data_IF_124250642580
#
_entry.id   IF_124250642580
#
_cell.length_a   1.000
_cell.length_b   1.000
_cell.length_c   1.000
_cell.angle_alpha   90.00
_cell.angle_beta   90.00
_cell.angle_gamma   90.00
#
_symmetry.space_group_name_H-M   'P 1'
#
loop_
_entity.id
_entity.type
_entity.pdbx_description
1 polymer ?
#
# COMPACT_ATOMS: atom_id res chain seq x y z
N UNK A 1 18.34 19.67 42.78
CA UNK A 1 16.64 19.04 42.50
C UNK A 1 16.15 19.81 41.43
N UNK A 2 16.20 21.21 41.48
CA UNK A 2 15.15 21.92 40.36
C UNK A 2 15.90 21.97 38.85
N UNK A 3 17.41 21.56 38.88
CA UNK A 3 17.80 21.42 37.83
C UNK A 3 17.67 20.64 36.76
N UNK A 4 17.55 19.09 37.71
CA UNK A 4 17.22 17.67 37.59
C UNK A 4 15.50 17.95 37.14
N UNK A 5 14.58 18.14 37.13
CA UNK A 5 13.72 18.14 37.30
C UNK A 5 14.17 18.98 35.67
N UNK A 6 14.53 20.35 34.86
CA UNK A 6 14.35 20.70 34.06
C UNK A 6 15.11 19.74 32.68
N UNK A 7 15.72 19.40 33.09
CA UNK A 7 16.61 18.25 32.17
C UNK A 7 15.36 16.78 31.92
N UNK A 8 15.04 16.40 33.29
CA UNK A 8 13.93 15.69 32.61
C UNK A 8 12.61 16.12 31.91
N UNK A 9 12.25 17.16 32.17
CA UNK A 9 11.07 17.76 31.08
C UNK A 9 11.29 17.98 29.57
N UNK A 10 12.78 18.26 29.39
CA UNK A 10 13.11 18.40 28.11
C UNK A 10 13.59 17.14 27.62
N UNK A 11 13.44 16.02 28.29
CA UNK A 11 13.78 14.44 27.73
C UNK A 11 12.70 14.16 27.40
N UNK A 12 11.53 14.54 27.46
CA UNK A 12 10.06 13.47 27.03
C UNK A 12 9.54 13.90 25.84
N UNK A 13 10.04 15.11 24.90
CA UNK A 13 10.09 15.31 23.46
C UNK A 13 10.51 14.29 22.13
N UNK A 14 11.04 13.30 22.24
CA UNK A 14 11.73 13.12 21.07
C UNK A 14 11.91 11.28 20.81
N UNK A 15 10.56 10.83 20.16
CA UNK A 15 10.36 9.54 20.00
C UNK A 15 8.92 9.33 19.34
N UNK A 16 8.85 10.46 18.71
CA UNK A 16 7.57 10.48 17.66
C UNK A 16 7.65 10.84 16.58
N UNK A 17 7.63 10.26 15.79
CA UNK A 17 7.74 10.81 13.93
C UNK A 17 7.06 12.20 13.88
N UNK A 18 7.71 13.03 13.26
CA UNK A 18 7.06 14.17 12.97
C UNK A 18 6.06 13.71 11.81
N UNK A 19 4.69 14.55 12.05
CA UNK A 19 3.84 14.81 10.97
C UNK A 19 4.22 14.97 9.54
N UNK A 20 4.10 14.47 8.30
CA UNK A 20 4.17 14.94 7.19
C UNK A 20 3.46 16.37 7.04
N UNK A 21 2.48 16.42 7.48
CA UNK A 21 1.80 18.12 6.88
C UNK A 21 0.92 17.87 5.41
N UNK A 22 1.25 16.79 4.76
CA UNK A 22 1.06 16.80 3.25
C UNK A 22 -0.36 15.80 3.35
N UNK A 23 -1.11 16.39 2.80
CA UNK A 23 -2.29 16.14 1.88
C UNK A 23 -2.79 14.80 1.72
N UNK A 24 -3.81 14.30 2.54
CA UNK A 24 -3.77 12.86 1.89
C UNK A 24 -4.70 12.70 0.53
N UNK A 25 -4.14 11.88 -0.08
CA UNK A 25 -4.44 11.38 -1.30
C UNK A 25 -5.50 11.04 -1.48
N UNK A 26 -7.15 11.49 -2.56
CA UNK A 26 -7.61 10.48 -2.75
C UNK A 26 -7.26 9.90 -4.37
N UNK A 27 -7.47 8.47 -4.30
CA UNK A 27 -6.97 7.68 -4.86
C UNK A 27 -8.47 7.17 -5.38
N UNK A 28 -8.35 6.62 -7.11
CA UNK A 28 -9.50 5.98 -7.67
C UNK A 28 -9.04 4.92 -8.71
N UNK A 29 -9.71 3.92 -8.92
CA UNK A 29 -9.30 2.53 -9.53
C UNK A 29 -9.50 2.70 -10.98
N UNK A 30 -8.51 2.27 -11.76
CA UNK A 30 -9.21 2.51 -13.32
C UNK A 30 -8.45 1.62 -13.78
N UNK A 31 -8.38 0.25 -13.42
CA UNK A 31 -7.99 -1.01 -14.32
C UNK A 31 -7.14 -1.61 -13.77
N UNK A 32 -7.29 -3.34 -14.12
CA UNK A 32 -6.22 -4.26 -13.92
C UNK A 32 -5.51 -4.96 -15.00
N UNK A 33 -4.25 -5.38 -15.12
CA UNK A 33 -4.19 -6.28 -16.37
C UNK A 33 -3.23 -7.24 -15.61
N UNK A 34 -3.18 -8.84 -16.14
CA UNK A 34 -1.73 -9.69 -15.63
C UNK A 34 -1.19 -9.06 -16.46
N UNK A 35 -0.07 -9.10 -16.00
CA UNK A 35 1.50 -9.07 -16.57
C UNK A 35 1.93 -11.16 -17.23
N UNK A 36 1.26 -11.36 -18.23
CA UNK A 36 1.44 -12.62 -19.29
C UNK A 36 0.87 -13.59 -18.69
N UNK A 37 0.93 -15.07 -18.25
CA UNK A 37 1.28 -16.26 -17.37
C UNK A 37 1.52 -15.63 -16.00
N UNK A 38 2.22 -14.72 -15.64
CA UNK A 38 2.54 -14.30 -13.94
C UNK A 38 1.86 -14.27 -13.01
N UNK A 39 1.94 -14.36 -11.94
CA UNK A 39 0.93 -13.83 -11.09
C UNK A 39 1.43 -12.44 -10.79
N UNK A 40 1.79 -11.52 -11.21
CA UNK A 40 1.72 -9.90 -10.98
C UNK A 40 0.29 -9.18 -12.09
N UNK A 41 0.08 -8.13 -10.91
CA UNK A 41 -1.57 -7.66 -11.41
C UNK A 41 -1.17 -6.35 -11.63
N UNK A 42 -1.25 -5.41 -12.54
CA UNK A 42 -0.50 -4.16 -12.89
C UNK A 42 -2.35 -3.63 -12.96
N UNK A 43 -2.22 -3.02 -11.67
CA UNK A 43 -3.35 -2.03 -11.11
C UNK A 43 -3.27 -0.66 -11.80
N UNK A 44 -3.58 0.21 -11.98
CA UNK A 44 -4.00 1.32 -12.44
C UNK A 44 -4.53 1.93 -12.08
N UNK A 45 -4.52 3.42 -11.14
CA UNK A 45 -4.94 4.28 -10.59
C UNK A 45 -4.94 5.72 -10.97
N UNK A 46 -6.20 6.41 -10.51
CA UNK A 46 -5.81 8.19 -10.44
C UNK A 46 -5.86 8.93 -9.02
N UNK A 47 -4.83 9.48 -8.94
CA UNK A 47 -4.77 10.41 -7.68
C UNK A 47 -4.92 12.34 -8.00
N UNK A 48 -5.59 12.74 -6.42
CA UNK A 48 -5.52 13.98 -6.91
C UNK A 48 -4.46 14.98 -6.74
N UNK A 49 -3.53 14.16 -5.82
CA UNK A 49 -2.18 14.79 -5.68
C UNK A 49 -0.96 13.57 -6.28
N UNK A 50 0.52 14.35 -6.71
CA UNK A 50 1.19 13.55 -7.87
C UNK A 50 2.24 12.73 -6.49
N UNK A 51 1.78 11.75 -6.13
CA UNK A 51 1.92 10.93 -5.15
C UNK A 51 3.47 9.96 -5.18
N UNK A 52 3.91 10.40 -6.31
CA UNK A 52 5.54 9.80 -7.00
C UNK A 52 6.26 11.11 -6.58
N UNK A 53 5.75 12.56 -6.73
CA UNK A 53 6.39 13.35 -5.98
C UNK A 53 6.13 14.14 -4.70
N UNK A 54 5.23 13.55 -3.70
CA UNK A 54 4.92 14.05 -2.66
C UNK A 54 6.11 14.19 -1.78
N UNK A 55 6.66 13.44 -2.06
CA UNK A 55 8.21 12.95 -0.73
C UNK A 55 9.12 13.24 -1.62
N UNK A 56 10.06 13.94 -1.53
CA UNK A 56 11.65 14.64 -2.17
C UNK A 56 12.70 13.40 -1.75
N UNK A 57 12.90 12.90 -0.53
CA UNK A 57 13.31 11.25 0.38
C UNK A 57 12.12 10.42 0.86
N UNK A 58 12.44 9.13 0.35
CA UNK A 58 11.35 8.16 0.47
C UNK A 58 12.47 7.14 0.63
N UNK A 59 11.95 6.13 1.52
CA UNK A 59 12.62 4.63 1.46
C UNK A 59 11.42 3.94 0.58
N UNK A 60 10.31 4.15 0.90
CA UNK A 60 9.44 3.26 -0.03
C UNK A 60 8.24 4.10 0.02
N UNK A 61 7.58 3.46 -1.74
CA UNK A 61 6.14 4.04 -1.90
C UNK A 61 5.25 2.34 -2.86
N UNK A 62 4.68 1.95 -2.48
CA UNK A 62 3.82 1.29 -2.89
C UNK A 62 2.23 1.34 -2.56
N UNK A 63 1.56 0.70 -3.19
CA UNK A 63 0.33 0.51 -3.28
C UNK A 63 0.75 -0.98 -2.66
N UNK A 64 -0.43 -0.96 -1.18
CA UNK A 64 -0.80 -2.13 -0.31
C UNK A 64 -2.23 -2.29 -0.47
N UNK A 65 -2.56 -3.89 -0.52
CA UNK A 65 -4.13 -3.91 -0.36
C UNK A 65 -4.41 -4.81 0.64
N UNK A 66 -5.26 -4.64 1.29
CA UNK A 66 -5.95 -5.59 2.66
C UNK A 66 -7.07 -6.85 1.45
N UNK A 67 -6.37 -7.88 1.67
CA UNK A 67 -7.34 -8.84 1.20
C UNK A 67 -7.82 -9.78 2.32
N UNK A 68 -7.06 -9.57 3.72
CA UNK A 68 -8.30 -9.62 4.86
C UNK A 68 -9.33 -8.78 5.25
N UNK A 69 -9.99 -9.00 6.51
CA UNK A 69 -10.62 -8.54 7.43
C UNK A 69 -10.20 -7.32 8.01
N UNK A 70 -8.47 -7.01 8.39
CA UNK A 70 -7.21 -6.52 8.90
C UNK A 70 -7.58 -5.26 8.15
N UNK A 71 -7.57 -3.72 8.50
CA UNK A 71 -7.07 -2.66 8.10
C UNK A 71 -6.14 -2.06 8.89
N UNK A 72 -5.09 -2.90 9.19
CA UNK A 72 -4.01 -2.10 9.60
C UNK A 72 -3.23 -2.22 8.78
N UNK A 73 -2.54 -1.06 8.22
CA UNK A 73 -1.60 -0.69 6.90
C UNK A 73 -0.70 -0.38 7.36
N UNK A 74 -0.42 -0.20 9.14
CA UNK A 74 1.13 0.29 9.25
C UNK A 74 2.02 -1.02 8.48
N UNK A 75 1.60 -2.07 8.93
CA UNK A 75 2.84 -2.93 8.42
C UNK A 75 1.92 -4.03 7.41
N UNK A 76 2.32 -4.12 5.99
CA UNK A 76 1.85 -5.39 5.18
C UNK A 76 1.68 -6.45 5.92
N UNK A 77 2.66 -6.91 6.91
CA UNK A 77 2.50 -8.49 7.89
C UNK A 77 1.04 -8.11 8.55
N UNK A 78 0.79 -7.09 9.15
CA UNK A 78 -0.38 -6.90 10.39
C UNK A 78 -1.95 -7.34 9.56
N UNK A 79 -1.52 -7.81 8.02
CA UNK A 79 -2.99 -7.32 7.07
C UNK A 79 -2.88 -9.34 6.96
N UNK A 80 -2.28 -10.11 7.17
CA UNK A 80 -2.09 -11.57 7.07
C UNK A 80 -2.84 -12.05 5.55
N UNK A 81 -3.07 -11.15 4.92
CA UNK A 81 -3.24 -11.75 3.37
C UNK A 81 -2.91 -10.13 2.78
N UNK A 82 -2.34 -10.22 2.04
CA UNK A 82 -1.99 -8.67 1.00
C UNK A 82 -1.43 -8.37 0.07
N UNK A 83 -1.99 -7.72 -1.21
CA UNK A 83 -1.29 -7.09 -2.18
C UNK A 83 -0.54 -6.24 -1.82
N UNK A 84 0.86 -6.22 -2.83
CA UNK A 84 1.69 -5.13 -2.58
C UNK A 84 2.79 -4.90 -3.85
N UNK A 85 2.59 -4.01 -4.26
CA UNK A 85 3.38 -3.17 -5.50
C UNK A 85 3.91 -1.68 -5.18
N UNK A 86 5.03 -2.03 -6.08
CA UNK A 86 6.13 -0.60 -6.27
C UNK A 86 5.11 0.29 -6.85
N UNK A 87 5.10 1.20 -7.06
CA UNK A 87 4.10 2.45 -7.38
C UNK A 87 5.44 3.11 -9.03
N UNK A 88 4.76 3.55 -9.85
CA UNK A 88 5.40 4.37 -11.40
C UNK A 88 4.16 4.84 -11.66
N UNK A 89 4.28 6.20 -12.20
CA UNK A 89 3.50 7.12 -13.12
C UNK A 89 3.59 6.34 -14.14
N UNK A 90 2.36 6.55 -14.93
CA UNK A 90 1.93 5.92 -16.04
C UNK A 90 2.55 7.17 -17.11
N UNK A 91 3.10 6.59 -17.88
CA UNK A 91 3.52 7.05 -19.50
C UNK A 91 2.69 7.67 -20.64
N UNK A 92 2.76 9.26 -20.96
CA UNK A 92 3.40 10.42 -20.32
C UNK A 92 2.82 10.46 -19.11
N UNK A 93 4.44 11.16 -18.13
CA UNK A 93 3.63 10.95 -16.70
C UNK A 93 3.16 12.73 -16.62
N UNK A 94 1.98 12.68 -16.00
CA UNK A 94 1.07 13.64 -15.96
C UNK A 94 0.32 14.04 -14.36
N UNK A 95 1.63 13.54 -13.45
CA UNK A 95 1.32 13.73 -11.78
C UNK A 95 -0.26 12.96 -11.60
N UNK A 96 -1.05 12.94 -12.32
CA UNK A 96 -2.11 11.87 -11.85
C UNK A 96 -2.68 10.64 -11.73
N UNK A 97 -2.00 9.91 -12.70
CA UNK A 97 -2.11 8.63 -13.06
C UNK A 97 -1.19 7.70 -13.36
N UNK A 98 -0.99 6.31 -12.27
CA UNK A 98 0.02 5.56 -12.22
C UNK A 98 -0.20 4.23 -11.85
N UNK A 99 0.60 3.22 -11.82
CA UNK A 99 0.38 1.69 -11.87
C UNK A 99 1.26 0.95 -10.48
N UNK A 100 0.36 0.09 -10.45
CA UNK A 100 1.23 -0.94 -9.06
C UNK A 100 1.30 -2.32 -9.60
N UNK A 101 2.33 -2.46 -10.08
CA UNK A 101 2.60 -4.47 -10.14
C UNK A 101 2.14 -5.14 -9.26
N UNK A 102 1.02 -5.63 -8.76
CA UNK A 102 0.73 -6.11 -7.51
C UNK A 102 1.27 -7.60 -7.63
N UNK A 103 1.85 -8.09 -6.09
CA UNK A 103 2.12 -9.39 -6.32
C UNK A 103 1.36 -9.94 -4.84
N UNK A 104 0.81 -10.77 -4.90
CA UNK A 104 0.02 -11.42 -3.25
C UNK A 104 0.47 -12.22 -2.75
N UNK A 105 0.26 -11.70 -1.12
CA UNK A 105 0.89 -12.62 -0.80
C UNK A 105 0.72 -13.60 0.81
N UNK A 106 0.88 -14.63 1.61
CA UNK A 106 0.05 -14.63 3.13
C UNK A 106 1.01 -14.84 3.61
N UNK A 107 0.83 -14.14 5.27
CA UNK A 107 1.86 -14.56 6.74
C UNK A 107 1.81 -15.81 6.51
N UNK A 108 2.75 -16.40 6.77
CA UNK A 108 2.74 -17.68 7.22
C UNK A 108 3.31 -17.41 8.80
N UNK A 109 4.05 -16.63 9.23
CA UNK A 109 4.95 -16.51 10.93
C UNK A 109 5.38 -15.11 10.78
N UNK A 110 5.67 -14.61 12.08
CA UNK A 110 6.63 -13.87 12.37
C UNK A 110 7.45 -13.39 11.13
N UNK A 111 8.20 -14.04 10.78
CA UNK A 111 9.23 -13.71 10.06
C UNK A 111 8.93 -13.81 8.17
N UNK A 112 7.94 -15.01 8.06
CA UNK A 112 7.96 -15.14 6.63
C UNK A 112 6.45 -15.17 5.91
N UNK A 113 6.75 -15.02 4.78
CA UNK A 113 5.61 -15.01 4.08
C UNK A 113 5.42 -15.62 2.65
N UNK A 114 4.56 -15.67 2.20
CA UNK A 114 4.46 -16.62 0.63
C UNK A 114 3.76 -16.27 -0.12
N UNK A 115 4.34 -16.22 -1.55
CA UNK A 115 3.46 -15.49 -2.60
C UNK A 115 2.29 -16.56 -3.29
N UNK A 116 1.38 -15.77 -3.50
CA UNK A 116 -0.13 -16.82 -3.46
C UNK A 116 0.41 -17.29 -5.38
N UNK A 117 -0.07 -18.44 -5.20
CA UNK A 117 -0.54 -18.87 -6.72
C UNK A 117 -2.04 -18.17 -6.97
N UNK A 118 -2.10 -17.97 -9.01
CA UNK A 118 -3.30 -17.79 -9.18
C UNK A 118 -4.48 -18.72 -8.16
N UNK A 119 -4.32 -19.66 -8.23
CA UNK A 119 -5.49 -20.63 -7.48
C UNK A 119 -5.72 -20.23 -6.12
N UNK A 120 -4.45 -19.95 -5.23
CA UNK A 120 -4.86 -19.86 -3.92
C UNK A 120 -5.78 -18.52 -3.70
N UNK A 121 -5.15 -17.36 -4.69
CA UNK A 121 -5.67 -16.17 -4.92
C UNK A 121 -6.64 -16.09 -5.23
N UNK A 122 -7.20 -16.66 -5.86
CA UNK A 122 -8.58 -17.09 -6.32
C UNK A 122 -9.80 -17.26 -5.29
N UNK A 123 -9.18 -18.58 -4.24
CA UNK A 123 -9.63 -18.76 -3.64
C UNK A 123 -9.86 -18.09 -1.97
N UNK A 124 -8.74 -16.78 -1.96
CA UNK A 124 -8.91 -16.24 -1.18
C UNK A 124 -9.73 -14.88 -1.52
N UNK A 125 -9.58 -14.67 -2.72
CA UNK A 125 -11.31 -13.49 -3.23
C UNK A 125 -12.64 -13.82 -3.69
N UNK A 126 -12.44 -15.66 -3.23
CA UNK A 126 -14.02 -16.07 -3.59
C UNK A 126 -14.80 -15.61 -2.56
N UNK A 127 -16.49 -15.23 -3.06
CA UNK A 127 -17.22 -14.53 -2.03
C UNK A 127 -16.36 -12.63 -1.50
N UNK A 128 -15.39 -11.67 -2.09
CA UNK A 128 -14.89 -11.00 -2.29
C UNK A 128 -16.02 -10.28 -2.98
N UNK A 129 -16.19 -8.80 -2.57
CA UNK A 129 -16.77 -7.33 -3.72
C UNK A 129 -15.64 -6.88 -4.35
N UNK A 130 -14.81 -6.11 -3.05
CA UNK A 130 -14.03 -5.40 -3.10
C UNK A 130 -12.23 -5.81 -2.66
N UNK A 131 -11.42 -5.18 -2.60
CA UNK A 131 -10.38 -5.29 -1.63
C UNK A 131 -10.16 -4.04 -2.00
N UNK A 132 -9.17 -3.18 -0.37
CA UNK A 132 -9.18 -2.17 0.01
C UNK A 132 -7.32 -2.35 0.01
N UNK A 133 -7.44 -0.79 -0.75
CA UNK A 133 -6.03 -0.62 -1.12
C UNK A 133 -5.61 1.05 -0.66
N UNK A 134 -4.57 1.05 -0.19
CA UNK A 134 -3.95 2.45 0.12
C UNK A 134 -2.44 2.33 -0.28
N UNK A 135 -2.07 3.97 -1.08
CA UNK A 135 -1.05 4.33 -1.14
C UNK A 135 -0.26 4.48 0.01
N UNK A 136 1.09 3.33 0.46
CA UNK A 136 1.87 3.92 1.62
C UNK A 136 3.64 4.17 1.38
N UNK A 137 3.74 5.24 1.80
CA UNK A 137 5.09 6.34 1.55
C UNK A 137 5.73 6.15 2.97
N UNK A 138 6.92 5.35 2.99
CA UNK A 138 7.69 5.40 4.25
C UNK A 138 8.85 6.41 3.58
N UNK A 139 8.81 7.41 4.70
CA UNK A 139 10.54 8.30 4.41
C UNK A 139 11.31 8.24 6.61
N UNK A 140 12.44 8.91 6.04
CA UNK A 140 13.39 9.07 7.07
C UNK A 140 12.55 9.80 8.67
N UNK A 141 12.11 10.88 7.94
CA UNK A 141 12.07 11.79 9.31
C UNK A 141 10.30 11.77 9.41
N UNK A 142 9.96 11.52 8.66
CA UNK A 142 8.00 11.67 9.11
C UNK A 142 7.54 10.18 8.91
N UNK A 143 6.53 10.44 9.99
CA UNK A 143 5.00 8.99 10.12
C UNK A 143 5.09 8.55 8.85
N UNK A 144 4.15 7.58 8.56
CA UNK A 144 3.94 6.46 7.12
C UNK A 144 3.33 7.24 6.87
N UNK A 145 3.00 8.09 5.37
CA UNK A 145 1.78 8.38 4.74
C UNK A 145 1.08 7.30 4.45
N UNK A 146 -0.37 7.66 4.06
CA UNK A 146 -1.23 7.02 4.20
C UNK A 146 -2.02 7.69 2.76
N UNK A 147 -2.94 7.38 1.89
CA UNK A 147 -3.84 7.69 0.73
C UNK A 147 -5.45 7.56 1.59
N UNK A 148 -6.24 8.06 1.56
CA UNK A 148 -7.31 7.88 0.86
C UNK A 148 -7.62 6.02 0.77
N UNK A 149 -8.64 5.01 1.25
CA UNK A 149 -8.98 3.96 0.67
C UNK A 149 -9.62 4.14 -0.64
N UNK A 150 -9.06 3.01 -1.45
CA UNK A 150 -9.27 2.94 -2.65
C UNK A 150 -10.10 1.57 -2.63
N UNK A 151 -10.98 0.59 -3.54
CA UNK A 151 -11.56 -0.19 -3.67
C UNK A 151 -11.23 -1.17 -4.82
N UNK A 152 -10.68 -2.00 -4.78
CA UNK A 152 -10.51 -2.81 -6.30
C UNK A 152 -11.74 -3.21 -6.71
N UNK A 153 -12.36 -3.94 -7.44
CA UNK A 153 -13.25 -5.10 -7.62
C UNK A 153 -13.10 -5.95 -7.56
N UNK A 154 -13.13 -6.93 -6.82
CA UNK A 154 -12.76 -8.32 -7.02
C UNK A 154 -13.02 -9.12 -8.18
N UNK A 155 -14.59 -8.98 -8.77
CA UNK A 155 -14.46 -9.47 -10.17
C UNK A 155 -13.42 -9.14 -11.25
N UNK A 156 -12.96 -8.03 -11.25
CA UNK A 156 -11.83 -7.52 -11.97
C UNK A 156 -10.77 -8.47 -12.49
N UNK A 157 -9.71 -8.49 -10.90
CA UNK A 157 -9.37 -9.50 -10.52
C UNK A 157 -9.06 -10.77 -11.08
N UNK A 158 -10.70 -11.48 -10.66
CA UNK A 158 -11.00 -12.69 -10.92
C UNK A 158 -10.83 -12.91 -12.34
N UNK A 159 -11.25 -11.77 -13.04
CA UNK A 159 -11.12 -12.08 -14.82
C UNK A 159 -9.65 -11.82 -15.11
N UNK A 160 -9.15 -11.12 -14.46
CA UNK A 160 -7.50 -11.24 -14.71
C UNK A 160 -6.79 -12.47 -14.92
N UNK A 161 -7.37 -13.11 -13.20
CA UNK A 161 -6.64 -14.76 -13.56
C UNK A 161 -7.20 -15.40 -13.65
N UNK A 162 -8.24 -15.56 -14.70
CA UNK A 162 -8.76 -16.72 -15.01
C UNK A 162 -8.36 -16.64 -16.72
N UNK A 163 -7.66 -15.48 -16.89
CA UNK A 163 -6.83 -15.66 -18.35
C UNK A 163 -6.08 -16.74 -19.03
N UNK A 164 -5.06 -17.15 -17.45
CA UNK A 164 -3.72 -18.18 -17.90
C UNK A 164 -4.10 -19.53 -16.48
#
# INVERSE_FOLDING_TARGET
MRKLILILMFSMCASCAISHGKPTAKIEYLGVERYLDRNIYQVSFSSDVDVDKLFKSKISQSLLCALGESRDFSQSRNLNEYGEGWIEPLKPADGSTFKADLMFYRVKDSTSETLMSSKDLSTVLAGRKTIACKVRINSYSYKIYYSETMNIPVAELLKEIDKY
#
